data_IF_975135746682
#
_entry.id   IF_975135746682
#
_cell.length_a   1.000
_cell.length_b   1.000
_cell.length_c   1.000
_cell.angle_alpha   90.00
_cell.angle_beta   90.00
_cell.angle_gamma   90.00
#
_symmetry.space_group_name_H-M   'P 1'
#
loop_
_entity.id
_entity.type
_entity.pdbx_description
1 polymer ?
#
# COMPACT_ATOMS: atom_id res chain seq x y z
N UNK A 1 -5.04 -28.74 -4.65
CA UNK A 1 -4.67 -27.12 -5.42
C UNK A 1 -5.38 -26.30 -3.79
N UNK A 2 -4.25 -25.32 -3.53
CA UNK A 2 -4.50 -24.42 -2.41
C UNK A 2 -5.09 -23.40 -3.24
N UNK A 3 -6.29 -22.99 -2.76
CA UNK A 3 -6.92 -21.27 -3.28
C UNK A 3 -6.15 -20.72 -2.91
N UNK A 4 -6.15 -19.44 -3.42
CA UNK A 4 -5.16 -18.52 -3.82
C UNK A 4 -6.38 -16.89 -3.79
N UNK A 5 -6.42 -16.60 -2.47
CA UNK A 5 -7.01 -15.38 -2.51
C UNK A 5 -6.38 -14.07 -2.83
N UNK A 6 -6.60 -13.00 -3.60
CA UNK A 6 -6.09 -11.77 -4.04
C UNK A 6 -6.46 -11.20 -3.57
N UNK A 7 -5.65 -9.49 -3.08
CA UNK A 7 -6.13 -8.19 -1.82
C UNK A 7 -5.54 -7.23 -2.68
N UNK A 8 -6.04 -6.34 -3.35
CA UNK A 8 -5.51 -4.63 -3.44
C UNK A 8 -5.23 -4.04 -2.69
N UNK A 9 -4.82 -3.45 -1.93
CA UNK A 9 -4.46 -2.19 -0.99
C UNK A 9 -3.64 -1.08 -1.20
N UNK A 10 -4.25 0.06 -0.71
CA UNK A 10 -3.46 1.25 -1.23
C UNK A 10 -3.42 1.92 0.45
N UNK A 11 -2.31 2.45 0.57
CA UNK A 11 -1.65 2.98 2.17
C UNK A 11 -2.10 4.52 1.87
N UNK A 12 -3.50 4.92 2.54
CA UNK A 12 -3.21 6.74 1.89
C UNK A 12 -2.87 7.22 3.77
N UNK A 13 -2.86 8.57 3.81
CA UNK A 13 -2.48 9.08 4.64
C UNK A 13 -0.87 10.44 4.22
N UNK A 14 -0.95 11.35 5.25
CA UNK A 14 0.01 12.44 5.18
C UNK A 14 1.47 12.00 4.61
N UNK A 15 2.16 12.92 4.51
CA UNK A 15 3.81 12.51 4.34
C UNK A 15 3.94 12.84 5.88
N UNK A 16 5.03 11.12 6.36
CA UNK A 16 5.77 11.23 7.27
C UNK A 16 5.16 10.64 8.62
N UNK A 17 3.52 9.89 7.66
CA UNK A 17 2.83 8.98 9.18
C UNK A 17 3.17 7.92 9.36
N UNK A 18 4.02 7.03 8.34
CA UNK A 18 4.67 5.86 8.36
C UNK A 18 4.26 4.71 7.59
N UNK A 19 3.34 5.30 6.44
CA UNK A 19 3.04 4.14 5.56
C UNK A 19 3.96 3.45 4.82
N UNK A 20 4.98 3.66 4.47
CA UNK A 20 6.13 3.21 3.41
C UNK A 20 6.95 1.95 4.81
N UNK A 21 6.94 2.51 6.25
CA UNK A 21 7.25 1.72 7.51
C UNK A 21 6.50 0.95 7.42
N UNK A 22 5.45 0.55 7.58
CA UNK A 22 4.01 -0.19 7.70
C UNK A 22 4.19 -0.94 6.83
N UNK A 23 4.26 -0.94 5.39
CA UNK A 23 4.66 -1.43 4.48
C UNK A 23 6.08 -2.60 4.21
N UNK A 24 6.89 -1.99 4.33
CA UNK A 24 8.24 -2.55 4.65
C UNK A 24 8.06 -3.66 5.67
N UNK A 25 7.92 -3.18 6.94
CA UNK A 25 7.22 -4.46 8.29
C UNK A 25 6.77 -5.34 7.74
N UNK A 26 5.40 -4.95 7.41
CA UNK A 26 4.31 -6.38 6.67
C UNK A 26 5.35 -7.12 5.93
N UNK A 27 5.77 -6.48 4.35
CA UNK A 27 6.29 -7.14 3.33
C UNK A 27 7.84 -8.23 3.87
N UNK A 28 7.98 -6.94 4.45
CA UNK A 28 10.16 -7.58 4.39
C UNK A 28 10.49 -7.74 5.84
N UNK A 29 9.51 -7.71 6.36
CA UNK A 29 9.60 -8.02 8.35
C UNK A 29 10.98 -7.35 8.65
N UNK A 30 11.16 -6.07 8.02
CA UNK A 30 12.18 -5.12 8.45
C UNK A 30 11.65 -3.93 9.05
N UNK A 31 12.45 -3.33 10.01
CA UNK A 31 11.96 -1.69 10.08
C UNK A 31 13.20 -1.05 9.49
N UNK A 32 13.09 0.08 8.94
CA UNK A 32 14.11 1.63 8.49
C UNK A 32 13.87 1.93 9.48
N UNK A 33 15.35 2.58 10.27
CA UNK A 33 14.91 3.93 10.75
C UNK A 33 15.43 5.29 9.65
N UNK A 34 15.30 5.22 8.86
CA UNK A 34 15.51 6.25 7.85
C UNK A 34 15.16 5.54 6.31
N UNK A 35 13.62 5.96 6.30
CA UNK A 35 12.94 5.54 4.56
C UNK A 35 13.06 6.66 4.10
N UNK A 36 13.60 6.36 2.38
CA UNK A 36 13.73 8.01 2.11
C UNK A 36 12.07 8.29 1.83
N UNK A 37 11.40 9.47 1.45
CA UNK A 37 10.35 9.67 1.42
C UNK A 37 9.61 9.17 0.10
N UNK A 38 8.51 8.07 0.02
CA UNK A 38 7.58 8.02 -1.55
C UNK A 38 7.39 9.49 -2.14
N UNK A 39 7.77 9.29 -3.24
CA UNK A 39 7.92 10.58 -4.58
C UNK A 39 6.16 10.19 -5.36
N UNK A 40 5.91 8.86 -5.45
CA UNK A 40 4.75 8.72 -6.37
C UNK A 40 3.89 7.72 -5.66
N UNK A 41 3.76 6.56 -6.05
CA UNK A 41 3.55 5.45 -5.87
C UNK A 41 4.37 4.42 -5.81
N UNK A 42 4.95 3.36 -4.90
CA UNK A 42 5.86 2.09 -4.89
C UNK A 42 4.89 0.91 -5.05
N UNK A 43 4.80 0.03 -5.47
CA UNK A 43 4.12 -1.27 -5.85
C UNK A 43 5.18 -2.40 -4.96
N UNK A 44 4.30 -3.15 -3.99
CA UNK A 44 4.79 -4.23 -3.57
C UNK A 44 4.04 -5.15 -3.32
N UNK A 45 4.39 -6.66 -3.64
CA UNK A 45 3.67 -7.85 -3.79
C UNK A 45 3.53 -8.68 -2.37
N UNK A 46 2.83 -9.08 -1.62
CA UNK A 46 3.42 -10.55 -0.57
C UNK A 46 1.91 -11.25 -0.24
N UNK A 47 2.56 -12.55 -0.39
CA UNK A 47 1.66 -13.67 -0.47
C UNK A 47 2.23 -14.63 0.60
N UNK A 48 0.80 -14.70 1.51
CA UNK A 48 1.12 -15.07 2.92
C UNK A 48 -0.05 -16.46 3.49
N UNK A 49 0.67 -17.38 3.80
CA UNK A 49 -0.77 -18.39 4.28
C UNK A 49 -1.71 -17.92 5.43
N UNK A 50 -2.59 -17.92 5.07
CA UNK A 50 -3.98 -17.93 5.98
C UNK A 50 -4.57 -19.34 6.06
N UNK A 51 -4.31 -19.95 7.02
CA UNK A 51 -4.87 -21.51 7.66
C UNK A 51 -4.82 -22.29 6.24
N UNK A 52 -5.60 -22.91 5.17
CA UNK A 52 -5.33 -23.48 4.49
C UNK A 52 -5.59 -22.90 3.07
N UNK A 53 -5.37 -22.11 2.63
CA UNK A 53 -5.77 -20.55 1.82
C UNK A 53 -3.88 -20.11 2.19
N UNK A 54 -3.96 -19.30 0.82
CA UNK A 54 -2.77 -18.26 0.26
C UNK A 54 -3.30 -17.18 0.06
N UNK A 55 -2.46 -16.19 0.57
CA UNK A 55 -3.42 -14.67 0.58
C UNK A 55 -2.30 -13.93 -0.34
N UNK A 56 -2.28 -13.84 -1.53
CA UNK A 56 -1.48 -12.38 -2.34
C UNK A 56 -2.02 -11.26 -1.74
N UNK A 57 -1.12 -10.16 -1.42
CA UNK A 57 -1.45 -8.93 -1.47
C UNK A 57 -0.82 -8.30 -2.29
N UNK A 58 -1.09 -7.24 -3.09
CA UNK A 58 -1.17 -6.06 -4.46
C UNK A 58 -1.00 -5.06 -3.49
N UNK A 59 -0.19 -4.37 -3.33
CA UNK A 59 0.23 -2.91 -2.17
C UNK A 59 1.25 -1.98 -2.76
N UNK A 60 0.41 -0.54 -2.75
CA UNK A 60 0.69 0.54 -3.36
C UNK A 60 0.45 1.28 -2.07
N UNK A 61 1.95 1.75 -2.08
CA UNK A 61 2.51 2.85 -0.91
C UNK A 61 2.61 4.04 -1.74
N UNK A 62 1.63 5.57 -1.48
CA UNK A 62 1.62 6.78 -1.99
C UNK A 62 2.36 7.75 -1.19
N UNK A 63 2.92 8.29 -2.33
CA UNK A 63 3.27 9.79 -1.38
C UNK A 63 1.87 10.52 -0.76
N UNK A 64 2.65 11.07 0.66
CA UNK A 64 1.53 11.63 1.08
C UNK A 64 1.41 12.42 0.77
N UNK A 65 1.51 13.23 -0.06
CA UNK A 65 0.82 14.81 -0.70
C UNK A 65 -0.41 14.55 0.16
N UNK A 66 -0.45 16.44 0.77
CA UNK A 66 -1.70 16.86 1.09
C UNK A 66 -2.68 17.52 0.01
N UNK A 67 -2.64 16.57 -1.24
CA UNK A 67 -3.19 17.10 -2.81
C UNK A 67 -3.82 16.42 -3.33
N UNK A 68 -4.19 15.15 -2.64
CA UNK A 68 -5.78 14.35 -2.42
C UNK A 68 -6.81 15.14 -2.20
N UNK A 69 -7.00 16.22 -2.17
CA UNK A 69 -8.41 16.65 -3.13
C UNK A 69 -8.56 16.16 -4.55
N UNK A 70 -9.47 14.94 -4.56
CA UNK A 70 -9.89 14.04 -5.91
C UNK A 70 -9.14 12.87 -6.26
N UNK A 71 -9.64 12.36 -5.05
CA UNK A 71 -10.34 10.80 -5.83
C UNK A 71 -11.49 10.33 -5.64
N UNK A 72 -12.00 11.05 -6.42
CA UNK A 72 -13.91 10.58 -6.56
C UNK A 72 -14.50 12.00 -6.59
N UNK A 73 -14.79 12.28 -8.15
CA UNK A 73 -15.83 12.89 -8.50
C UNK A 73 -15.80 13.34 -9.48
N UNK A 74 -15.93 12.72 -10.84
CA UNK A 74 -16.33 12.89 -12.20
C UNK A 74 -17.75 12.58 -12.15
N UNK A 75 -19.08 13.17 -11.98
CA UNK A 75 -19.46 13.74 -13.56
C UNK A 75 -19.53 15.05 -13.83
N UNK A 76 -19.58 16.15 -14.54
CA UNK A 76 -20.00 17.06 -15.07
C UNK A 76 -19.57 18.73 -14.58
N UNK A 77 -18.61 19.48 -15.32
CA UNK A 77 -19.25 20.90 -15.78
C UNK A 77 -18.40 21.92 -14.66
N UNK A 78 -17.72 22.40 -15.46
CA UNK A 78 -16.96 23.55 -16.25
C UNK A 78 -15.10 23.26 -16.49
#
# INVERSE_FOLDING_TARGET
MMAIGEHKVCLLGDTGVGKSSILCRFAQDHFYHNISPTIEASFMTKTTPSGNYLQKFLMWDTAGQEQFHSLGGSPEGC
#
